data_IF_365110420469
#
_entry.id   IF_365110420469
#
_cell.length_a   1.000
_cell.length_b   1.000
_cell.length_c   1.000
_cell.angle_alpha   90.00
_cell.angle_beta   90.00
_cell.angle_gamma   90.00
#
_symmetry.space_group_name_H-M   'P 1'
#
loop_
_entity.id
_entity.type
_entity.pdbx_description
1 polymer ?
#
# COMPACT_ATOMS: atom_id res chain seq x y z
N UNK A 1 0.04 -34.06 11.10
CA UNK A 1 0.34 -32.67 11.88
C UNK A 1 0.39 -31.13 11.42
N UNK A 2 -0.56 -30.47 11.57
CA UNK A 2 -0.76 -29.15 10.57
C UNK A 2 0.21 -28.28 11.26
N UNK A 3 1.26 -27.57 10.92
CA UNK A 3 2.20 -26.24 11.18
C UNK A 3 1.33 -25.01 11.69
N UNK A 4 0.62 -24.55 11.83
CA UNK A 4 0.16 -23.41 12.06
C UNK A 4 1.23 -22.17 11.84
N UNK A 5 1.26 -22.01 10.97
CA UNK A 5 2.20 -20.89 10.40
C UNK A 5 2.25 -19.31 11.64
N UNK A 6 3.10 -19.35 12.30
CA UNK A 6 3.31 -18.01 13.31
C UNK A 6 2.61 -17.11 12.42
N UNK A 7 1.44 -16.46 12.58
CA UNK A 7 1.26 -14.96 12.32
C UNK A 7 2.11 -14.32 12.76
N UNK A 8 3.34 -13.26 11.62
CA UNK A 8 4.07 -12.42 12.19
C UNK A 8 3.07 -11.40 12.80
N UNK A 9 3.23 -11.31 14.04
CA UNK A 9 2.90 -10.24 14.99
C UNK A 9 3.71 -9.19 15.44
N UNK A 10 3.28 -7.65 15.76
CA UNK A 10 4.06 -6.99 15.71
C UNK A 10 5.06 -6.87 17.07
N UNK A 11 6.55 -6.88 17.40
CA UNK A 11 6.90 -7.59 18.75
C UNK A 11 6.79 -6.25 19.04
N UNK A 12 6.80 -6.68 20.75
CA UNK A 12 6.85 -5.86 22.17
C UNK A 12 8.43 -5.11 22.35
N UNK A 13 8.38 -3.62 21.99
CA UNK A 13 9.65 -2.88 21.87
C UNK A 13 9.46 -2.29 20.82
N UNK A 14 9.57 -2.58 19.30
CA UNK A 14 9.41 -1.84 17.97
C UNK A 14 9.19 -0.72 18.42
N UNK A 15 9.88 0.18 17.52
CA UNK A 15 9.51 1.78 17.93
C UNK A 15 8.37 2.00 16.58
N UNK A 16 8.16 3.48 17.33
CA UNK A 16 6.30 3.37 16.44
C UNK A 16 6.53 4.48 14.98
N UNK A 17 6.27 3.53 13.88
CA UNK A 17 6.78 4.14 12.54
C UNK A 17 7.22 3.04 11.96
N UNK A 18 6.97 1.30 12.64
CA UNK A 18 7.97 0.43 11.97
C UNK A 18 7.33 -0.08 10.89
N UNK A 19 7.27 0.01 9.65
CA UNK A 19 6.78 -0.54 8.59
C UNK A 19 7.02 -2.48 8.94
N UNK A 20 6.10 -2.99 9.15
CA UNK A 20 6.37 -4.48 9.00
C UNK A 20 4.92 -4.87 8.96
N UNK A 21 5.06 -6.11 7.45
CA UNK A 21 4.12 -6.73 7.37
C UNK A 21 3.31 -7.73 8.31
N UNK A 22 2.22 -7.16 8.79
CA UNK A 22 1.83 -8.77 10.19
C UNK A 22 0.87 -9.19 9.57
N UNK A 23 0.49 -9.98 9.22
CA UNK A 23 -0.31 -11.21 8.59
C UNK A 23 -0.29 -12.15 8.20
N UNK A 24 -1.50 -12.53 7.28
CA UNK A 24 -1.69 -13.86 6.15
C UNK A 24 -0.61 -12.63 4.85
N UNK A 25 0.61 -13.74 3.90
CA UNK A 25 0.51 -13.14 2.71
C UNK A 25 -0.46 -14.27 2.01
N UNK A 26 -1.61 -13.08 1.18
CA UNK A 26 -2.42 -13.94 0.60
C UNK A 26 -1.69 -14.55 -1.14
N UNK A 27 -0.95 -13.26 -1.42
CA UNK A 27 -0.18 -12.61 -2.86
C UNK A 27 0.56 -13.22 -2.94
N UNK A 28 1.31 -14.23 -4.07
CA UNK A 28 3.01 -14.60 -3.95
C UNK A 28 3.29 -13.25 -4.41
N UNK A 29 3.36 -12.33 -5.48
CA UNK A 29 3.74 -11.57 -6.27
C UNK A 29 3.38 -10.34 -5.65
N UNK A 30 3.81 -9.16 -5.86
CA UNK A 30 3.37 -7.09 -5.46
C UNK A 30 3.15 -6.67 -6.94
N UNK A 31 2.07 -6.38 -7.09
CA UNK A 31 1.80 -5.70 -8.16
C UNK A 31 0.87 -4.70 -7.98
N UNK A 32 1.46 -3.66 -9.12
CA UNK A 32 1.22 -1.95 -8.56
C UNK A 32 0.43 -1.36 -10.09
N UNK A 33 -0.65 -1.21 -9.89
CA UNK A 33 -1.58 -0.72 -10.94
C UNK A 33 -2.09 0.83 -11.09
N UNK A 34 -2.32 1.06 -11.71
CA UNK A 34 -2.57 2.37 -11.92
C UNK A 34 -3.94 2.75 -13.57
N UNK A 35 -4.85 3.27 -13.00
CA UNK A 35 -5.95 3.57 -13.85
C UNK A 35 -6.42 5.26 -13.74
N UNK A 36 -5.99 5.51 -14.68
CA UNK A 36 -6.34 6.98 -14.89
C UNK A 36 -7.86 7.21 -15.80
N UNK A 37 -8.49 8.05 -15.13
CA UNK A 37 -10.06 8.14 -15.81
C UNK A 37 -10.16 9.33 -15.50
N UNK A 38 -11.52 9.77 -16.61
CA UNK A 38 -11.92 11.18 -16.45
C UNK A 38 -13.48 10.70 -17.58
N UNK A 39 -14.14 12.45 -17.71
CA UNK A 39 -15.60 12.04 -18.24
C UNK A 39 -15.12 11.40 -19.74
N UNK A 40 -14.36 11.57 -20.39
CA UNK A 40 -13.88 11.31 -22.00
C UNK A 40 -12.83 9.59 -22.09
N UNK A 41 -12.64 9.44 -21.03
CA UNK A 41 -11.44 8.36 -21.36
C UNK A 41 -11.27 7.36 -19.96
N UNK A 42 -10.72 6.51 -20.36
CA UNK A 42 -10.21 5.53 -18.84
C UNK A 42 -8.66 4.99 -19.46
N UNK A 43 -7.68 4.89 -19.07
CA UNK A 43 -6.05 4.78 -19.26
C UNK A 43 -5.97 3.56 -17.84
N UNK A 44 -5.58 2.17 -18.62
CA UNK A 44 -5.41 1.37 -17.47
C UNK A 44 -3.71 0.74 -17.49
N UNK A 45 -3.01 1.06 -16.52
CA UNK A 45 -1.51 0.75 -16.79
C UNK A 45 -1.12 -0.42 -15.64
N UNK A 46 -1.58 -1.49 -16.25
CA UNK A 46 -0.92 -2.69 -15.40
C UNK A 46 0.38 -2.76 -14.92
N UNK A 47 0.51 -3.52 -13.98
CA UNK A 47 2.41 -3.66 -13.83
C UNK A 47 2.86 -2.77 -13.73
N UNK A 48 2.46 -1.48 -13.45
CA UNK A 48 2.95 -0.09 -13.00
C UNK A 48 4.50 -0.08 -12.57
N UNK A 49 5.19 0.74 -12.35
CA UNK A 49 6.30 1.00 -11.42
C UNK A 49 6.55 2.37 -10.98
N UNK A 50 6.71 2.77 -9.53
CA UNK A 50 7.11 3.79 -9.08
C UNK A 50 7.50 4.76 -9.98
N UNK A 51 8.60 4.50 -10.53
CA UNK A 51 9.09 5.59 -11.56
C UNK A 51 7.47 6.01 -12.93
N UNK A 52 6.53 5.41 -12.61
CA UNK A 52 5.44 6.13 -14.13
C UNK A 52 4.58 6.93 -12.78
N UNK A 53 4.64 6.85 -11.69
CA UNK A 53 3.48 7.80 -10.60
C UNK A 53 3.88 8.93 -10.90
N UNK A 54 4.62 9.72 -12.05
CA UNK A 54 4.24 11.01 -12.17
C UNK A 54 3.23 11.93 -12.10
N UNK A 55 3.32 13.47 -11.40
CA UNK A 55 2.47 14.28 -11.47
C UNK A 55 1.29 13.74 -12.83
N UNK A 56 0.05 13.50 -12.79
CA UNK A 56 -1.29 13.42 -13.86
C UNK A 56 -0.95 14.65 -14.41
N UNK A 57 -1.11 14.80 -15.75
CA UNK A 57 -1.96 16.06 -16.65
C UNK A 57 -3.03 16.40 -15.97
N UNK A 58 -3.46 17.95 -16.05
CA UNK A 58 -4.87 18.33 -16.21
C UNK A 58 -5.92 17.82 -16.49
N UNK A 59 -5.99 16.78 -17.37
CA UNK A 59 -7.12 16.10 -18.33
C UNK A 59 -7.58 14.85 -17.48
N UNK A 60 -6.37 14.39 -16.56
CA UNK A 60 -6.78 13.28 -15.52
C UNK A 60 -7.69 13.79 -14.71
N UNK A 61 -8.82 13.55 -14.71
CA UNK A 61 -10.30 13.60 -13.68
C UNK A 61 -9.78 13.16 -12.60
N UNK A 62 -9.29 11.71 -12.49
CA UNK A 62 -8.83 10.79 -11.30
C UNK A 62 -7.93 9.96 -11.75
N UNK A 63 -7.22 9.55 -10.74
CA UNK A 63 -5.69 8.48 -10.79
C UNK A 63 -6.18 7.30 -9.98
N UNK A 64 -6.50 6.40 -9.98
CA UNK A 64 -6.18 4.89 -9.03
C UNK A 64 -5.24 3.97 -9.04
N UNK A 65 -4.47 4.45 -8.05
CA UNK A 65 -3.31 3.91 -7.93
C UNK A 65 -3.62 2.85 -6.53
N UNK A 66 -3.30 0.96 -7.31
CA UNK A 66 -3.76 -0.01 -6.48
C UNK A 66 -2.50 -0.91 -6.29
N UNK A 67 -2.64 -1.15 -4.79
CA UNK A 67 -1.19 -2.10 -4.80
C UNK A 67 -1.50 -3.25 -4.27
N UNK A 68 -1.75 -4.64 -5.24
CA UNK A 68 -1.84 -6.05 -4.54
C UNK A 68 -0.76 -6.26 -3.81
N UNK A 69 -0.55 -6.75 -2.53
CA UNK A 69 0.11 -7.56 -1.80
C UNK A 69 1.09 -6.45 -0.58
N UNK A 70 0.39 -6.18 0.64
CA UNK A 70 0.91 -5.13 1.05
C UNK A 70 2.20 -5.96 1.82
N UNK A 71 2.69 -7.03 1.63
CA UNK A 71 4.31 -7.51 2.06
C UNK A 71 5.68 -7.31 1.18
N UNK A 72 5.51 -6.67 0.59
CA UNK A 72 6.46 -6.15 0.46
C UNK A 72 7.14 -4.38 0.97
N UNK A 73 7.12 -3.79 1.92
CA UNK A 73 7.48 -2.68 2.85
C UNK A 73 8.32 -1.95 1.94
N UNK A 74 9.25 -2.23 1.34
CA UNK A 74 9.81 -0.98 1.12
C UNK A 74 9.06 -0.16 -0.10
N UNK A 75 8.26 -1.03 -0.49
CA UNK A 75 7.58 -0.36 -1.83
C UNK A 75 6.75 0.40 -0.93
N UNK A 76 5.81 0.41 0.18
CA UNK A 76 5.07 1.28 0.93
C UNK A 76 5.35 1.81 1.65
N UNK A 77 6.85 2.14 1.72
CA UNK A 77 7.40 3.22 2.23
C UNK A 77 7.94 3.72 0.83
N UNK A 78 8.36 3.94 0.06
CA UNK A 78 8.39 4.49 -1.42
C UNK A 78 7.37 4.97 -1.58
N UNK A 79 5.87 4.42 -1.71
CA UNK A 79 4.81 5.33 -2.12
C UNK A 79 4.44 6.24 -1.09
N UNK A 80 4.74 5.94 1.24
CA UNK A 80 4.68 6.95 1.41
C UNK A 80 5.25 7.95 1.68
N UNK A 81 6.78 7.89 1.16
CA UNK A 81 7.19 9.40 1.04
C UNK A 81 7.06 9.91 -0.04
N UNK A 82 6.61 9.22 -1.30
CA UNK A 82 6.23 10.18 -2.29
C UNK A 82 4.81 11.03 -1.97
N UNK A 83 3.51 10.00 -1.43
CA UNK A 83 2.70 10.89 -1.08
C UNK A 83 2.67 11.64 0.31
N UNK A 84 3.56 11.53 0.45
CA UNK A 84 3.89 12.38 2.65
C UNK A 84 2.53 12.22 2.97
N UNK A 85 2.73 10.66 3.89
CA UNK A 85 1.65 9.38 3.85
C UNK A 85 2.68 9.33 5.24
N UNK A 86 2.17 9.72 6.62
CA UNK A 86 2.58 9.22 7.83
C UNK A 86 2.99 8.31 8.05
N UNK A 87 4.59 7.66 8.50
CA UNK A 87 4.82 5.80 8.94
C UNK A 87 3.98 5.39 9.50
N UNK A 88 3.22 6.30 11.20
CA UNK A 88 2.26 5.48 11.79
C UNK A 88 1.07 4.86 10.91
N UNK A 89 0.69 5.41 9.49
CA UNK A 89 -0.65 5.11 8.77
C UNK A 89 -0.12 4.44 7.69
N UNK A 90 1.13 4.14 7.87
CA UNK A 90 1.89 3.45 6.94
C UNK A 90 1.84 1.67 7.68
N UNK A 91 2.25 1.45 8.76
CA UNK A 91 2.50 0.47 10.12
C UNK A 91 1.00 0.23 10.16
N UNK A 92 0.06 0.86 10.04
CA UNK A 92 -1.12 0.46 10.25
C UNK A 92 -2.27 -0.43 8.57
N UNK A 93 -1.63 0.38 7.96
CA UNK A 93 -1.77 -0.23 6.93
C UNK A 93 -0.90 -1.33 6.18
N UNK A 94 0.00 -1.89 6.83
CA UNK A 94 0.97 -2.99 6.29
C UNK A 94 0.45 -4.14 7.55
N UNK A 95 -0.56 -3.81 8.65
CA UNK A 95 -1.14 -4.54 9.64
C UNK A 95 -2.74 -5.11 9.10
N UNK A 96 -2.76 -5.86 9.01
CA UNK A 96 -3.73 -6.80 8.41
C UNK A 96 -4.53 -7.25 9.58
N UNK A 97 -4.20 -6.99 10.52
CA UNK A 97 -5.39 -7.99 11.69
C UNK A 97 -5.57 -6.90 12.89
N UNK A 98 -6.08 -5.38 12.24
CA UNK A 98 -6.57 -4.03 12.98
C UNK A 98 -7.79 -4.23 12.49
N UNK A 99 -8.65 -3.89 13.49
CA UNK A 99 -10.38 -3.01 13.24
C UNK A 99 -10.40 -2.74 11.97
N UNK A 100 -11.34 -2.34 11.42
CA UNK A 100 -11.38 -1.61 10.39
C UNK A 100 -12.15 0.40 11.14
N UNK A 101 -10.68 0.92 10.73
CA UNK A 101 -10.79 2.17 10.84
C UNK A 101 -10.67 3.21 10.08
N UNK A 102 -11.04 4.55 10.65
CA UNK A 102 -11.17 5.95 9.76
C UNK A 102 -10.26 7.20 10.29
N UNK A 103 -9.25 7.69 9.53
CA UNK A 103 -8.59 8.37 10.66
C UNK A 103 -8.48 9.61 9.35
N UNK A 104 -8.67 11.06 9.66
CA UNK A 104 -8.33 12.25 9.00
C UNK A 104 -7.42 12.93 9.32
N UNK A 105 -6.14 13.15 8.12
CA UNK A 105 -5.35 13.84 8.56
C UNK A 105 -4.89 15.36 8.05
N UNK A 106 -5.84 15.91 7.38
CA UNK A 106 -6.00 17.39 7.43
C UNK A 106 -6.00 17.78 5.81
#
# INVERSE_FOLDING_TARGET
MTRKRKKAAKQPGMSPGSIIHVGERKVGDVVLSMIDFGAAECNETPNAKLSDLVVPSKEVGCRWINVCGLHDTDLIRSLGERFNVHPLALEDVVNTTHRPKIEDFG
#
